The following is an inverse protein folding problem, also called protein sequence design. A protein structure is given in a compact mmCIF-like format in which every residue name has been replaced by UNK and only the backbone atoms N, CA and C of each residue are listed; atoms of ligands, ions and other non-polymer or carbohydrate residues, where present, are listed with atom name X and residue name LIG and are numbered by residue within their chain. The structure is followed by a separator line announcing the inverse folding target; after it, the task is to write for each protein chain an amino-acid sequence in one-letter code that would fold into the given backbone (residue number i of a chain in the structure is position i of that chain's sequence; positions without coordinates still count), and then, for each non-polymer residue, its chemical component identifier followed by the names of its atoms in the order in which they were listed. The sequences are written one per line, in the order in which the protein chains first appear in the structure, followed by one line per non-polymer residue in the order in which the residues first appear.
data_IF_326935122429
#
_entry.id   IF_326935122429
#
_cell.length_a   1.000
_cell.length_b   1.000
_cell.length_c   1.000
_cell.angle_alpha   90.00
_cell.angle_beta   90.00
_cell.angle_gamma   90.00
#
_symmetry.space_group_name_H-M   'P 1'
#
loop_
_entity.id
_entity.type
_entity.pdbx_description
1 polymer ?
#
# COMPACT_ATOMS: atom_id res chain seq x y z
N UNK A 1 21.77 0.71 16.91
CA UNK A 1 22.27 -0.49 16.79
C UNK A 1 21.37 -0.96 15.38
N UNK A 2 22.21 -1.74 14.53
CA UNK A 2 21.26 -1.48 13.39
C UNK A 2 20.15 -2.88 14.04
N UNK A 3 19.16 -2.97 13.53
CA UNK A 3 18.03 -4.16 14.01
C UNK A 3 18.31 -5.35 13.30
N UNK A 4 18.82 -5.78 12.59
CA UNK A 4 18.83 -6.05 11.49
C UNK A 4 19.73 -7.74 11.99
N UNK A 5 20.33 -7.48 13.34
CA UNK A 5 20.74 -8.77 14.06
C UNK A 5 20.04 -9.44 15.08
N UNK A 6 19.09 -8.84 14.99
CA UNK A 6 18.20 -10.09 16.40
C UNK A 6 17.40 -10.24 15.26
N UNK A 7 16.95 -11.89 15.28
CA UNK A 7 15.80 -12.46 14.88
C UNK A 7 14.04 -11.91 15.55
N UNK A 8 14.02 -11.85 16.10
CA UNK A 8 12.82 -11.68 16.77
C UNK A 8 12.32 -9.88 17.05
N UNK A 9 13.14 -9.05 16.20
CA UNK A 9 13.03 -7.80 16.25
C UNK A 9 11.42 -7.67 15.78
N UNK A 10 10.81 -7.95 14.61
CA UNK A 10 9.87 -8.43 13.68
C UNK A 10 8.89 -9.04 14.80
N UNK A 11 8.69 -9.61 15.91
CA UNK A 11 8.13 -10.55 16.72
C UNK A 11 7.21 -9.65 17.49
N UNK A 12 5.51 -9.92 17.56
CA UNK A 12 4.65 -9.07 18.40
C UNK A 12 5.12 -10.40 19.83
N UNK A 13 5.14 -9.64 21.15
CA UNK A 13 5.18 -10.43 22.26
C UNK A 13 3.47 -11.18 22.94
N UNK A 14 2.07 -10.88 22.24
CA UNK A 14 1.43 -11.34 21.65
C UNK A 14 0.64 -11.36 20.97
N UNK A 15 -0.46 -12.55 20.44
CA UNK A 15 -1.70 -12.28 19.85
C UNK A 15 -1.98 -11.15 19.19
N UNK A 16 -2.29 -10.65 18.34
CA UNK A 16 -3.19 -9.17 17.57
C UNK A 16 -4.63 -9.74 17.80
N UNK A 17 -5.13 -8.81 18.36
CA UNK A 17 -6.98 -8.74 18.36
C UNK A 17 -6.91 -8.48 16.81
N UNK A 18 -8.16 -8.83 16.21
CA UNK A 18 -8.38 -8.49 14.89
C UNK A 18 -8.21 -6.97 14.59
N UNK A 19 -8.86 -6.03 15.64
CA UNK A 19 -8.33 -4.51 15.17
C UNK A 19 -7.29 -4.32 15.32
N UNK A 20 -6.46 -4.69 16.02
CA UNK A 20 -5.10 -4.48 16.20
C UNK A 20 -4.18 -4.93 14.40
N UNK A 21 -4.88 -6.16 14.32
CA UNK A 21 -4.41 -6.59 13.08
C UNK A 21 -4.42 -6.09 11.78
N UNK A 22 -5.71 -5.22 11.88
CA UNK A 22 -6.32 -4.40 10.63
C UNK A 22 -5.58 -2.97 11.08
N UNK A 23 -4.84 -2.41 12.01
CA UNK A 23 -3.89 -1.62 12.31
C UNK A 23 -2.36 -2.04 12.08
N UNK A 24 -1.88 -3.35 11.80
CA UNK A 24 -0.72 -4.15 11.54
C UNK A 24 -0.96 -3.61 9.76
N UNK A 25 -1.76 -4.17 9.51
CA UNK A 25 -1.87 -4.45 8.01
C UNK A 25 -2.07 -3.08 7.37
N UNK A 26 -2.48 -1.84 8.08
CA UNK A 26 -2.72 -0.79 7.36
C UNK A 26 -1.00 -0.48 7.19
N UNK A 27 -0.01 -0.30 7.95
CA UNK A 27 1.33 -0.37 8.29
C UNK A 27 1.92 -1.08 7.49
N UNK A 28 1.70 -2.04 6.97
CA UNK A 28 2.24 -2.75 6.37
C UNK A 28 1.90 -2.37 4.37
N UNK A 29 0.69 -1.98 4.14
CA UNK A 29 -0.01 -0.89 2.99
C UNK A 29 0.57 0.07 3.19
N UNK A 30 1.35 0.78 3.68
CA UNK A 30 2.16 2.01 4.08
C UNK A 30 3.47 1.55 3.79
N UNK A 31 4.05 0.54 4.47
CA UNK A 31 5.09 0.23 3.42
C UNK A 31 5.60 -0.09 2.28
N UNK A 32 4.32 -0.71 1.34
CA UNK A 32 4.60 -1.15 0.00
C UNK A 32 4.44 0.25 -0.86
N UNK A 33 3.99 1.06 -0.65
CA UNK A 33 3.24 2.70 -0.73
C UNK A 33 5.05 3.05 -0.74
N UNK A 34 5.46 3.03 0.25
CA UNK A 34 6.67 3.68 0.54
C UNK A 34 7.61 2.79 -0.55
N UNK A 35 7.91 2.06 -0.28
CA UNK A 35 8.90 0.96 -1.17
C UNK A 35 8.38 1.32 -2.84
N UNK A 36 6.94 1.32 -3.41
CA UNK A 36 7.05 1.71 -4.24
C UNK A 36 7.95 3.22 -4.79
N UNK A 37 7.57 4.18 -3.51
CA UNK A 37 8.25 6.11 -3.96
C UNK A 37 9.57 5.64 -4.32
N UNK A 38 10.26 4.93 -3.13
CA UNK A 38 11.82 4.52 -3.09
C UNK A 38 12.32 3.84 -4.58
N UNK A 39 11.90 2.87 -4.91
CA UNK A 39 12.27 2.53 -6.30
C UNK A 39 11.94 2.93 -7.59
N UNK A 40 10.84 3.44 -7.62
CA UNK A 40 10.37 4.67 -8.72
C UNK A 40 11.51 5.87 -8.91
N UNK A 41 11.90 6.39 -7.32
CA UNK A 41 12.88 7.80 -7.28
C UNK A 41 13.90 7.13 -7.79
N UNK A 42 14.59 6.30 -7.61
CA UNK A 42 15.61 5.73 -7.73
C UNK A 42 15.91 5.25 -9.86
N UNK A 43 14.50 4.41 -9.68
CA UNK A 43 14.21 4.43 -11.41
C UNK A 43 14.68 5.36 -12.25
N UNK A 44 14.34 7.04 -11.42
CA UNK A 44 14.10 7.72 -12.41
C UNK A 44 15.44 8.90 -12.30
N UNK A 45 16.24 8.52 -11.08
CA UNK A 45 17.89 8.95 -11.00
C UNK A 45 18.82 8.51 -11.36
N UNK A 46 19.00 7.10 -11.88
CA UNK A 46 20.00 6.55 -13.19
C UNK A 46 19.80 6.42 -13.89
N UNK A 47 21.07 6.14 -14.95
CA UNK A 47 21.24 5.93 -15.96
C UNK A 47 21.19 4.53 -16.50
N UNK A 48 21.43 3.66 -15.72
CA UNK A 48 21.58 2.43 -16.10
C UNK A 48 20.20 1.17 -16.31
N UNK A 49 20.17 1.43 -17.71
CA UNK A 49 18.79 0.83 -18.29
C UNK A 49 18.99 -0.37 -17.59
N UNK A 50 19.58 -1.15 -16.86
CA UNK A 50 19.30 -2.85 -16.31
C UNK A 50 18.51 -2.79 -15.11
N UNK A 51 19.52 -1.87 -14.61
CA UNK A 51 19.14 -1.19 -12.96
C UNK A 51 16.93 -0.69 -12.90
N UNK A 52 17.11 0.58 -13.78
CA UNK A 52 15.63 0.71 -14.32
C UNK A 52 14.86 -0.16 -14.67
N UNK A 53 14.91 -1.59 -15.14
CA UNK A 53 14.01 -2.24 -15.65
C UNK A 53 13.93 -3.22 -14.08
N UNK A 54 15.19 -3.38 -13.43
CA UNK A 54 14.82 -4.64 -12.05
C UNK A 54 13.57 -3.61 -11.12
N UNK A 55 14.43 -2.16 -10.83
CA UNK A 55 13.80 -1.26 -10.04
C UNK A 55 12.13 -1.23 -10.20
N UNK A 56 11.74 -1.06 -11.51
CA UNK A 56 10.47 -0.90 -12.16
C UNK A 56 9.43 -2.27 -11.77
N UNK A 57 10.37 -3.00 -12.34
CA UNK A 57 9.61 -4.51 -11.60
C UNK A 57 8.80 -4.42 -10.27
N UNK A 58 10.07 -4.66 -9.47
CA UNK A 58 9.81 -4.36 -8.23
C UNK A 58 8.53 -3.58 -7.47
N UNK A 59 8.53 -2.56 -8.37
CA UNK A 59 7.51 -1.68 -7.94
C UNK A 59 6.25 -2.24 -8.42
N UNK A 60 6.23 -2.27 -9.57
CA UNK A 60 4.74 -3.06 -9.88
C UNK A 60 4.52 -4.50 -9.24
N UNK A 61 5.60 -5.13 -8.58
CA UNK A 61 5.25 -6.14 -7.72
C UNK A 61 4.65 -5.72 -6.24
N UNK A 62 5.14 -4.45 -5.79
CA UNK A 62 4.61 -3.89 -4.33
C UNK A 62 3.28 -3.31 -4.75
N UNK A 63 2.96 -3.06 -5.99
CA UNK A 63 1.37 -2.85 -6.61
C UNK A 63 0.24 -3.81 -6.42
N UNK A 64 1.15 -4.70 -6.35
CA UNK A 64 -0.05 -5.98 -6.44
C UNK A 64 -0.40 -6.16 -5.00
N UNK A 65 0.85 -6.34 -3.91
CA UNK A 65 0.97 -6.05 -3.22
C UNK A 65 0.01 -5.11 -2.45
N UNK A 66 -0.25 -4.29 -2.69
CA UNK A 66 -1.32 -3.20 -2.33
C UNK A 66 -2.31 -3.65 -2.39
N UNK A 67 -2.71 -4.55 -3.59
CA UNK A 67 -4.03 -5.14 -3.47
C UNK A 67 -3.91 -5.86 -2.84
N UNK A 68 -3.44 -6.79 -2.51
CA UNK A 68 -3.88 -7.89 -1.70
C UNK A 68 -3.95 -7.72 0.06
N UNK A 69 -3.04 -6.55 0.23
CA UNK A 69 -2.76 -6.29 1.36
C UNK A 69 -4.23 -5.89 1.72
N UNK A 70 -4.47 -4.96 0.88
CA UNK A 70 -6.20 -4.31 0.67
C UNK A 70 -7.39 -4.83 1.34
N UNK A 71 -7.56 -6.09 0.21
CA UNK A 71 -8.27 -7.30 0.25
C UNK A 71 -8.31 -7.61 1.78
N UNK A 72 -7.03 -7.80 2.28
CA UNK A 72 -6.93 -8.60 3.85
C UNK A 72 -7.21 -7.56 4.58
N UNK A 73 -7.20 -6.29 4.93
CA UNK A 73 -7.57 -5.33 5.33
C UNK A 73 -9.49 -5.29 5.10
N UNK A 74 -9.69 -5.52 4.19
CA UNK A 74 -11.31 -5.32 3.77
C UNK A 74 -12.30 -6.70 4.58
N UNK A 75 -11.43 -7.93 4.70
CA UNK A 75 -11.88 -8.98 5.40
C UNK A 75 -12.16 -8.66 6.73
N UNK A 76 -10.85 -8.14 7.41
CA UNK A 76 -10.54 -8.35 8.55
C UNK A 76 -11.44 -6.27 9.36
N UNK A 77 -11.55 -5.87 8.05
CA UNK A 77 -12.51 -4.43 8.71
C UNK A 77 -13.59 -4.25 7.74
N UNK A 78 -14.79 -4.80 7.43
CA UNK A 78 -15.93 -4.59 6.10
C UNK A 78 -16.22 -3.07 6.44
N UNK A 79 -16.50 -2.00 7.25
CA UNK A 79 -16.43 -0.65 7.36
C UNK A 79 -15.17 0.09 6.59
N UNK A 80 -14.22 -0.70 6.56
CA UNK A 80 -12.36 -0.02 5.96
C UNK A 80 -13.37 0.26 4.04
N UNK A 81 -14.00 -1.34 3.91
CA UNK A 81 -14.57 -1.53 2.48
C UNK A 81 -15.68 -0.28 2.35
N UNK A 82 -16.61 -0.42 2.88
CA UNK A 82 -17.58 0.49 2.93
C UNK A 82 -17.26 2.10 2.62
N UNK A 83 -16.10 2.64 3.18
CA UNK A 83 -15.61 3.58 3.18
C UNK A 83 -15.11 3.59 1.78
N UNK A 84 -14.39 2.76 1.33
CA UNK A 84 -13.46 2.78 0.46
C UNK A 84 -13.71 2.89 -0.87
N UNK A 85 -14.99 1.88 -0.74
CA UNK A 85 -16.03 1.81 -1.55
C UNK A 85 -16.63 2.83 -2.18
N UNK A 86 -17.09 3.62 -1.45
CA UNK A 86 -18.12 5.43 -1.44
C UNK A 86 -16.80 6.24 -2.09
N UNK A 87 -15.76 6.23 -1.64
CA UNK A 87 -14.78 7.04 -1.92
C UNK A 87 -14.59 6.64 -3.79
N UNK A 88 -13.94 5.39 -4.28
CA UNK A 88 -14.29 5.20 -5.22
C UNK A 88 -15.36 5.06 -6.13
N UNK A 89 -16.62 5.52 -5.61
CA UNK A 89 -17.36 5.65 -6.80
C UNK A 89 -18.07 6.85 -6.95
N UNK A 90 -17.32 7.94 -5.88
CA UNK A 90 -16.93 9.24 -5.21
C UNK A 90 -16.46 9.68 -7.08
N UNK A 91 -14.79 9.36 -6.84
CA UNK A 91 -14.43 9.88 -7.68
C UNK A 91 -14.96 9.06 -9.78
N UNK A 92 -15.40 8.07 -9.11
CA UNK A 92 -15.66 7.46 -10.92
C UNK A 92 -17.09 8.10 -11.47
N UNK A 93 -18.12 8.77 -10.32
CA UNK A 93 -19.18 9.51 -10.68
C UNK A 93 -18.69 11.39 -11.27
N UNK A 94 -17.65 11.36 -10.75
CA UNK A 94 -16.70 12.47 -11.22
C UNK A 94 -16.14 12.62 -12.19
N UNK A 95 -15.02 11.61 -12.45
CA UNK A 95 -14.51 11.01 -13.96
C UNK A 95 -16.10 11.13 -15.38
N UNK A 96 -16.71 10.84 -15.09
CA UNK A 96 -18.06 10.45 -16.09
C UNK A 96 -18.42 11.96 -15.90
N UNK A 97 -18.50 12.84 -15.02
CA UNK A 97 -18.95 14.32 -15.29
C UNK A 97 -17.78 15.20 -15.77
N UNK A 98 -16.71 14.80 -16.05
CA UNK A 98 -15.01 15.23 -16.33
C UNK A 98 -14.75 16.62 -15.31
N UNK A 99 -15.05 16.21 -14.11
CA UNK A 99 -14.62 16.73 -13.01
C UNK A 99 -15.15 18.06 -12.90
N UNK A 100 -16.43 18.33 -13.75
CA UNK A 100 -17.26 19.90 -13.71
C UNK A 100 -17.71 19.52 -12.40
N UNK A 101 -18.93 19.01 -11.77
CA UNK A 101 -19.23 19.05 -10.21
C UNK A 101 -18.52 19.73 -9.20
N UNK A 102 -18.61 20.33 -8.41
CA UNK A 102 -17.71 20.12 -6.76
C UNK A 102 -18.40 18.58 -5.93
N UNK A 103 -17.17 18.23 -5.64
CA UNK A 103 -17.19 17.00 -4.23
C UNK A 103 -17.98 17.74 -3.52
N UNK A 104 -19.00 16.49 -2.68
CA UNK A 104 -19.66 17.26 -1.25
C UNK A 104 -19.06 16.64 -0.59
#
# INVERSE_FOLDING_TARGET
MALLGNPFVGNSPKQLTPEELAQAIRVDLAGELEAIIGYEAHAMSTNDERVKKVLNHIADEERQHVGELQQLLYILSPKEMEQTEKGRQEIITQQQQNFQPAMQ
#
